data_IF_850609236905
#
_entry.id   IF_850609236905
#
_cell.length_a   1.000
_cell.length_b   1.000
_cell.length_c   1.000
_cell.angle_alpha   90.00
_cell.angle_beta   90.00
_cell.angle_gamma   90.00
#
_symmetry.space_group_name_H-M   'P 1'
#
loop_
_entity.id
_entity.type
_entity.pdbx_description
1 polymer ?
#
# COMPACT_ATOMS: atom_id res chain seq x y z
N UNK A 1 20.60 15.10 32.33
CA UNK A 1 20.73 14.86 31.05
C UNK A 1 21.65 13.69 30.65
N UNK A 2 21.08 13.20 30.38
CA UNK A 2 20.79 12.26 29.14
C UNK A 2 22.04 12.86 28.13
N UNK A 3 22.75 11.35 27.31
CA UNK A 3 22.31 10.33 26.41
C UNK A 3 23.46 9.13 26.55
N UNK A 4 23.35 8.01 26.84
CA UNK A 4 23.81 7.20 26.73
C UNK A 4 23.99 6.70 25.21
N UNK A 5 25.11 7.01 24.33
CA UNK A 5 25.16 6.41 23.16
C UNK A 5 25.72 5.36 22.40
N UNK A 6 24.89 4.37 22.20
CA UNK A 6 25.28 3.00 21.74
C UNK A 6 26.23 2.11 21.94
N UNK A 7 25.40 1.05 22.22
CA UNK A 7 25.48 -0.40 22.75
C UNK A 7 24.99 -0.90 20.79
N UNK A 8 26.01 -1.14 20.23
CA UNK A 8 25.90 -1.98 19.12
C UNK A 8 26.02 -3.13 19.47
N UNK A 9 24.97 -3.99 19.37
CA UNK A 9 25.46 -5.98 19.59
C UNK A 9 24.25 -6.13 19.05
N UNK A 10 24.21 -6.64 17.30
CA UNK A 10 22.71 -7.36 17.13
C UNK A 10 24.02 -8.29 15.83
N UNK A 11 24.62 -9.30 16.65
CA UNK A 11 24.65 -10.39 15.83
C UNK A 11 23.38 -11.27 15.99
N UNK A 12 22.50 -12.11 15.29
CA UNK A 12 21.86 -12.61 14.94
C UNK A 12 21.57 -13.20 13.64
N UNK A 13 22.05 -14.17 12.88
CA UNK A 13 22.45 -14.77 11.83
C UNK A 13 20.92 -15.41 11.16
N UNK A 14 21.00 -15.24 9.85
CA UNK A 14 20.21 -16.01 9.12
C UNK A 14 20.41 -16.97 8.13
N UNK A 15 20.28 -18.32 8.33
CA UNK A 15 21.02 -19.29 7.80
C UNK A 15 20.23 -19.74 6.22
N UNK A 16 21.32 -19.40 5.38
CA UNK A 16 21.35 -19.88 3.94
C UNK A 16 22.94 -19.75 3.36
N UNK A 17 23.75 -20.71 3.88
CA UNK A 17 24.76 -21.29 3.44
C UNK A 17 24.99 -22.81 3.25
N UNK A 18 24.70 -23.13 1.99
CA UNK A 18 24.80 -24.92 2.05
C UNK A 18 26.06 -25.03 1.75
N UNK A 19 27.01 -26.55 2.75
CA UNK A 19 27.77 -27.61 2.12
C UNK A 19 28.48 -27.19 1.46
N UNK A 20 29.89 -27.36 2.32
CA UNK A 20 30.44 -28.73 2.25
C UNK A 20 31.89 -28.33 2.79
N UNK A 21 32.34 -29.19 3.50
CA UNK A 21 33.68 -29.30 4.15
C UNK A 21 34.89 -28.20 4.66
N UNK A 22 35.11 -27.50 5.89
CA UNK A 22 36.19 -27.61 6.45
C UNK A 22 37.04 -27.11 7.11
N UNK A 23 37.01 -26.57 8.11
CA UNK A 23 38.42 -25.74 9.37
C UNK A 23 38.06 -24.14 8.90
N UNK A 24 37.52 -23.76 9.95
CA UNK A 24 38.49 -23.20 10.95
C UNK A 24 38.64 -21.58 10.96
N UNK A 25 38.57 -20.54 12.12
CA UNK A 25 39.50 -19.59 12.84
C UNK A 25 38.28 -18.34 11.93
N UNK A 26 37.65 -17.60 13.04
CA UNK A 26 38.33 -16.46 12.91
C UNK A 26 38.15 -14.99 12.40
N UNK A 27 37.12 -14.13 12.15
CA UNK A 27 37.52 -12.97 12.76
C UNK A 27 36.21 -11.98 11.70
N UNK A 28 35.76 -11.23 12.53
CA UNK A 28 34.89 -9.99 12.42
C UNK A 28 33.78 -9.83 10.90
N UNK A 29 32.91 -10.46 11.25
CA UNK A 29 31.60 -9.52 11.01
C UNK A 29 31.31 -9.11 9.29
N UNK A 30 31.43 -9.79 8.48
CA UNK A 30 30.74 -9.25 6.89
C UNK A 30 29.41 -9.82 6.84
N UNK A 31 28.59 -9.37 7.24
CA UNK A 31 27.01 -10.14 6.90
C UNK A 31 25.81 -9.18 6.60
N UNK A 32 25.37 -8.37 5.37
CA UNK A 32 23.73 -8.23 5.50
C UNK A 32 23.83 -7.00 4.87
N UNK A 33 23.43 -7.00 3.59
CA UNK A 33 23.60 -6.07 2.32
C UNK A 33 22.43 -6.77 1.55
N UNK A 34 21.41 -7.67 2.87
CA UNK A 34 20.13 -8.27 1.34
C UNK A 34 19.07 -7.91 1.73
N UNK A 35 18.49 -7.35 2.90
CA UNK A 35 17.32 -7.13 3.59
C UNK A 35 16.19 -5.77 2.87
N UNK A 36 16.73 -5.37 2.11
CA UNK A 36 15.88 -3.91 1.67
C UNK A 36 15.02 -4.07 0.88
N UNK A 37 14.60 -5.40 0.30
CA UNK A 37 13.71 -5.79 -0.92
C UNK A 37 12.19 -5.91 -0.66
N UNK A 38 12.34 -6.74 0.88
CA UNK A 38 10.44 -7.22 1.49
C UNK A 38 9.86 -6.11 1.69
N UNK A 39 10.24 -5.04 2.47
CA UNK A 39 9.12 -4.32 2.76
C UNK A 39 8.11 -3.48 1.72
N UNK A 40 8.90 -2.72 0.28
CA UNK A 40 8.14 -2.58 -0.70
C UNK A 40 7.19 -2.81 -1.36
N UNK A 41 7.16 -4.38 -1.45
CA UNK A 41 6.44 -5.17 -2.51
C UNK A 41 4.83 -5.17 -1.39
N UNK A 42 4.89 -5.65 -0.23
CA UNK A 42 4.00 -5.27 0.95
C UNK A 42 3.03 -4.24 0.69
N UNK A 43 3.38 -3.14 0.54
CA UNK A 43 3.56 -1.72 0.99
C UNK A 43 2.46 -1.56 -0.58
N UNK A 44 3.07 -1.72 -2.01
CA UNK A 44 2.22 -1.76 -2.71
C UNK A 44 1.19 -2.92 -2.90
N UNK A 45 1.09 -4.11 -2.27
CA UNK A 45 -0.10 -5.01 -2.27
C UNK A 45 -0.80 -4.17 -1.66
N UNK A 46 -0.93 -4.04 -0.52
CA UNK A 46 -1.95 -2.69 0.01
C UNK A 46 -2.72 -1.69 -0.42
N UNK A 47 -1.75 -1.11 -1.31
CA UNK A 47 -2.17 0.15 -2.06
C UNK A 47 -2.94 -0.51 -2.62
N UNK A 48 -2.52 -0.93 -3.59
CA UNK A 48 -3.21 -2.29 -4.74
C UNK A 48 -4.55 -2.37 -4.41
N UNK A 49 -4.84 -3.92 -3.05
CA UNK A 49 -6.22 -3.81 -2.42
C UNK A 49 -6.92 -2.74 -2.29
N UNK A 50 -6.57 -1.51 -2.01
CA UNK A 50 -7.38 -0.38 -0.98
C UNK A 50 -7.68 0.04 -2.73
N UNK A 51 -7.04 0.01 -3.86
CA UNK A 51 -7.67 1.06 -4.90
C UNK A 51 -8.99 -0.15 -5.13
N UNK A 52 -8.32 -1.50 -5.53
CA UNK A 52 -9.37 -2.25 -5.85
C UNK A 52 -10.58 -2.41 -5.09
N UNK A 53 -10.44 -2.04 -4.19
CA UNK A 53 -11.72 -1.82 -2.83
C UNK A 53 -12.27 -0.58 -3.15
N UNK A 54 -11.93 0.86 -3.36
CA UNK A 54 -12.34 1.72 -3.55
C UNK A 54 -13.51 1.67 -5.08
N UNK A 55 -12.74 0.82 -5.64
CA UNK A 55 -13.31 0.96 -7.31
C UNK A 55 -14.75 -0.09 -7.02
N UNK A 56 -14.66 -0.73 -6.57
CA UNK A 56 -15.99 -1.84 -6.02
C UNK A 56 -16.71 -1.03 -5.26
N UNK A 57 -16.60 -0.12 -4.53
CA UNK A 57 -16.97 0.92 -3.80
C UNK A 57 -17.79 1.57 -4.67
N UNK A 58 -16.96 2.39 -5.74
CA UNK A 58 -17.70 3.20 -6.47
C UNK A 58 -18.51 2.46 -7.62
N UNK A 59 -18.29 1.61 -7.86
CA UNK A 59 -19.17 0.41 -8.97
C UNK A 59 -20.58 0.61 -8.16
N UNK A 60 -20.57 -0.24 -6.93
CA UNK A 60 -21.69 -0.41 -6.26
C UNK A 60 -22.40 0.64 -5.93
N UNK A 61 -21.79 2.15 -5.59
CA UNK A 61 -22.61 3.14 -5.71
C UNK A 61 -23.16 4.00 -6.80
N UNK A 62 -22.58 3.59 -8.46
CA UNK A 62 -23.08 3.65 -9.32
C UNK A 62 -24.38 3.12 -9.77
N UNK A 63 -24.60 1.82 -9.05
CA UNK A 63 -25.50 1.18 -9.46
C UNK A 63 -27.09 1.63 -8.68
N UNK A 64 -26.65 2.20 -7.49
CA UNK A 64 -27.20 2.86 -6.20
C UNK A 64 -28.40 4.22 -6.91
N UNK A 65 -26.90 4.89 -7.39
CA UNK A 65 -27.55 6.42 -8.30
C UNK A 65 -28.41 5.35 -9.72
N UNK A 66 -28.45 4.53 -10.23
CA UNK A 66 -28.87 4.49 -11.45
C UNK A 66 -30.38 3.72 -10.82
N UNK A 67 -30.18 3.38 -10.01
CA UNK A 67 -31.85 2.81 -9.20
C UNK A 67 -32.27 4.08 -8.56
N UNK A 68 -31.98 4.49 -8.21
CA UNK A 68 -32.66 6.28 -7.88
C UNK A 68 -32.90 7.11 -9.06
N UNK A 69 -32.35 6.57 -9.80
CA UNK A 69 -32.93 7.68 -11.47
C UNK A 69 -34.18 6.50 -11.45
N UNK A 70 -34.51 5.15 -11.63
CA UNK A 70 -35.32 4.37 -12.12
C UNK A 70 -36.58 4.17 -11.03
N UNK A 71 -36.51 4.62 -9.95
CA UNK A 71 -37.10 4.94 -8.88
C UNK A 71 -38.22 5.55 -9.19
N UNK A 72 -39.64 5.11 -8.65
CA UNK A 72 -40.44 6.32 -8.54
C UNK A 72 -40.92 7.55 -7.81
N UNK A 73 -39.91 7.67 -7.02
CA UNK A 73 -39.48 8.81 -6.31
C UNK A 73 -39.89 10.42 -7.09
N UNK A 74 -40.21 11.50 -6.17
CA UNK A 74 -40.84 12.49 -6.54
C UNK A 74 -39.14 13.17 -7.30
N UNK A 75 -38.93 13.98 -8.00
CA UNK A 75 -38.32 14.80 -8.85
C UNK A 75 -37.16 15.22 -7.73
N UNK A 76 -37.73 15.83 -6.51
CA UNK A 76 -36.63 16.72 -5.12
C UNK A 76 -35.98 15.46 -4.37
N UNK A 77 -37.09 14.08 -4.33
CA UNK A 77 -36.52 13.06 -3.35
C UNK A 77 -34.78 13.00 -4.12
N UNK A 78 -35.11 12.62 -5.69
CA UNK A 78 -34.47 12.00 -6.01
C UNK A 78 -33.20 12.68 -6.32
N UNK A 79 -33.32 14.34 -6.75
CA UNK A 79 -32.35 15.22 -6.40
C UNK A 79 -31.96 15.30 -5.44
N UNK A 80 -31.98 15.19 -4.24
CA UNK A 80 -31.68 14.95 -3.11
C UNK A 80 -30.59 14.27 -2.73
N UNK A 81 -30.96 12.79 -2.94
CA UNK A 81 -30.48 11.51 -3.32
C UNK A 81 -29.02 11.00 -4.01
N UNK A 82 -29.63 11.77 -5.57
CA UNK A 82 -28.84 11.81 -6.47
C UNK A 82 -27.39 12.72 -6.00
N UNK A 83 -27.61 14.27 -5.88
CA UNK A 83 -26.73 14.90 -4.83
C UNK A 83 -25.58 14.12 -3.82
N UNK A 84 -26.39 13.82 -2.83
CA UNK A 84 -25.46 13.02 -1.88
C UNK A 84 -25.17 11.53 -2.36
N UNK A 85 -24.99 10.92 -3.11
CA UNK A 85 -24.26 10.02 -3.92
C UNK A 85 -23.64 10.53 -4.06
N UNK A 86 -23.46 11.62 -5.13
CA UNK A 86 -22.71 11.99 -6.28
C UNK A 86 -21.49 12.54 -5.17
N UNK A 87 -21.83 13.19 -4.80
CA UNK A 87 -20.73 13.91 -3.47
C UNK A 87 -19.91 13.07 -2.94
N UNK A 88 -20.58 10.97 -2.58
CA UNK A 88 -19.72 10.07 -1.76
C UNK A 88 -19.00 9.46 -3.13
N UNK A 89 -19.31 9.43 -4.55
CA UNK A 89 -19.32 9.45 -5.68
C UNK A 89 -17.50 9.91 -5.84
N UNK A 90 -17.70 11.46 -5.62
CA UNK A 90 -16.26 12.45 -5.82
C UNK A 90 -15.15 12.14 -4.73
N UNK A 91 -15.77 12.02 -3.67
CA UNK A 91 -15.16 12.05 -2.51
C UNK A 91 -14.35 10.21 -2.65
N UNK A 92 -14.74 9.23 -3.26
CA UNK A 92 -14.35 7.57 -3.66
C UNK A 92 -13.54 8.12 -4.95
N UNK A 93 -13.74 9.13 -5.77
CA UNK A 93 -12.62 8.76 -7.02
C UNK A 93 -11.11 9.71 -6.11
N UNK A 94 -11.64 10.80 -5.44
CA UNK A 94 -10.87 11.04 -4.90
C UNK A 94 -9.02 10.78 -4.19
N UNK A 95 -10.35 9.68 -3.12
CA UNK A 95 -9.27 8.91 -2.54
C UNK A 95 -8.46 7.74 -3.55
N UNK A 96 -8.73 7.29 -4.59
CA UNK A 96 -8.67 6.63 -5.35
C UNK A 96 -7.81 7.26 -6.17
N UNK A 97 -7.50 8.53 -6.60
CA UNK A 97 -6.56 9.74 -7.29
C UNK A 97 -5.39 9.58 -6.56
N UNK A 98 -5.41 9.45 -4.86
CA UNK A 98 -4.65 9.80 -4.33
C UNK A 98 -3.63 8.64 -4.38
N UNK A 99 -4.69 7.77 -4.07
CA UNK A 99 -3.79 6.47 -3.89
C UNK A 99 -3.02 5.79 -5.13
N UNK A 100 -3.58 5.95 -6.47
CA UNK A 100 -2.60 5.96 -7.67
C UNK A 100 -1.50 6.47 -7.66
N UNK A 101 -1.76 8.06 -7.51
CA UNK A 101 -0.32 8.86 -6.95
C UNK A 101 0.51 8.53 -6.35
N UNK A 102 0.16 7.81 -5.23
CA UNK A 102 1.15 7.17 -4.12
C UNK A 102 1.91 5.89 -4.65
N UNK A 103 1.04 5.04 -5.32
CA UNK A 103 1.35 3.53 -6.57
C UNK A 103 2.49 4.49 -7.47
N UNK A 104 2.42 5.14 -8.02
CA UNK A 104 3.29 5.77 -9.15
C UNK A 104 4.44 6.07 -8.26
N UNK A 105 4.32 7.00 -7.09
CA UNK A 105 5.12 7.61 -6.57
C UNK A 105 6.32 6.31 -5.82
N UNK A 106 5.79 5.70 -5.62
CA UNK A 106 6.51 4.41 -5.18
C UNK A 106 7.38 3.44 -5.87
N UNK A 107 6.44 3.59 -7.47
CA UNK A 107 7.47 2.35 -8.49
C UNK A 107 8.55 3.24 -9.46
N UNK A 108 8.30 4.77 -9.18
CA UNK A 108 9.43 6.15 -9.55
C UNK A 108 10.08 6.01 -8.96
N UNK A 109 10.21 5.45 -7.41
CA UNK A 109 11.13 5.58 -6.62
C UNK A 109 12.09 4.22 -6.81
N UNK A 110 11.02 3.19 -7.15
CA UNK A 110 11.87 1.68 -7.55
C UNK A 110 12.86 2.23 -8.79
N UNK A 111 12.49 2.44 -10.12
CA UNK A 111 12.95 3.02 -10.98
C UNK A 111 14.74 3.28 -11.45
N UNK A 112 14.79 4.56 -10.01
CA UNK A 112 16.03 5.08 -9.71
C UNK A 112 17.25 5.05 -9.24
N UNK A 113 17.35 3.10 -8.80
CA UNK A 113 18.14 2.52 -8.51
C UNK A 113 18.79 1.28 -9.16
N UNK A 114 18.78 1.62 -10.67
CA UNK A 114 19.40 0.53 -11.21
C UNK A 114 20.37 1.36 -12.10
#
# INVERSE_FOLDING_TARGET
MSISSISSNLTTANPYAGKEAGLNVRTGDVASSAGAASSTSESQDATDKAITQLQRQLERLMQQIKRVEASNATEEQKAAQLQALNAQATTIQGQIQTLQNQKLQAASKQGITA
#
